data_IF_819539392748
#
_entry.id   IF_819539392748
#
_cell.length_a   1.000
_cell.length_b   1.000
_cell.length_c   1.000
_cell.angle_alpha   90.00
_cell.angle_beta   90.00
_cell.angle_gamma   90.00
#
_symmetry.space_group_name_H-M   'P 1'
#
loop_
_entity.id
_entity.type
_entity.pdbx_description
1 polymer ?
#
# COMPACT_ATOMS: atom_id res chain seq x y z
N UNK A 1 -30.42 -3.65 21.26
CA UNK A 1 -29.17 -2.86 21.97
C UNK A 1 -27.80 -4.72 21.85
N UNK A 2 -27.21 -3.85 20.65
CA UNK A 2 -26.32 -4.78 20.08
C UNK A 2 -24.91 -5.15 21.62
N UNK A 3 -24.28 -5.89 22.22
CA UNK A 3 -23.13 -6.21 22.41
C UNK A 3 -22.28 -6.26 21.75
N UNK A 4 -20.86 -5.30 21.82
CA UNK A 4 -19.91 -5.74 21.13
C UNK A 4 -18.92 -5.37 22.42
N UNK A 5 -18.81 -6.30 22.49
CA UNK A 5 -17.88 -6.91 23.57
C UNK A 5 -16.22 -6.58 22.88
N UNK A 6 -15.24 -5.79 23.30
CA UNK A 6 -13.99 -5.71 22.82
C UNK A 6 -13.42 -6.51 23.60
N UNK A 7 -12.21 -7.56 23.07
CA UNK A 7 -11.54 -8.34 23.85
C UNK A 7 -10.44 -7.93 24.46
N UNK A 8 -10.55 -8.27 25.49
CA UNK A 8 -8.79 -7.22 25.95
C UNK A 8 -8.42 -7.79 25.94
N UNK A 9 -7.09 -6.39 25.42
CA UNK A 9 -5.54 -6.69 25.00
C UNK A 9 -4.79 -7.80 26.12
N UNK A 10 -4.52 -8.74 25.82
CA UNK A 10 -3.58 -9.46 27.03
C UNK A 10 -2.60 -9.21 26.65
N UNK A 11 -1.59 -8.74 27.65
CA UNK A 11 -0.12 -8.45 27.62
C UNK A 11 0.13 -9.69 28.32
N UNK A 12 0.94 -10.71 27.15
CA UNK A 12 1.91 -11.12 27.30
C UNK A 12 3.32 -11.27 26.01
N UNK A 13 4.23 -11.45 26.84
CA UNK A 13 5.26 -11.43 26.96
C UNK A 13 5.94 -10.51 25.48
N UNK A 14 7.31 -10.13 25.55
CA UNK A 14 8.23 -9.29 25.09
C UNK A 14 8.74 -10.06 23.52
N UNK A 15 8.81 -11.22 23.14
CA UNK A 15 8.93 -11.98 22.42
C UNK A 15 7.68 -11.79 20.99
N UNK A 16 6.65 -11.83 21.16
CA UNK A 16 5.52 -11.88 20.41
C UNK A 16 5.09 -10.17 19.90
N UNK A 17 5.47 -9.52 20.60
CA UNK A 17 5.72 -8.03 20.12
C UNK A 17 6.85 -7.99 19.16
N UNK A 18 7.89 -7.84 20.14
CA UNK A 18 9.25 -8.47 18.71
C UNK A 18 8.83 -8.88 17.40
N UNK A 19 8.50 -9.74 17.28
CA UNK A 19 8.01 -10.58 16.34
C UNK A 19 7.03 -9.93 15.61
N UNK A 20 5.57 -9.21 15.82
CA UNK A 20 4.38 -8.28 15.67
C UNK A 20 5.44 -7.40 14.81
N UNK A 21 6.43 -6.66 16.03
CA UNK A 21 6.61 -5.02 15.38
C UNK A 21 8.15 -5.47 14.08
N UNK A 22 8.54 -6.76 14.14
CA UNK A 22 10.02 -6.79 12.48
C UNK A 22 8.73 -7.15 12.03
N UNK A 23 7.49 -8.26 11.99
CA UNK A 23 6.90 -8.26 10.94
C UNK A 23 6.22 -6.96 9.96
N UNK A 24 5.78 -6.01 10.78
CA UNK A 24 5.07 -4.87 10.52
C UNK A 24 6.20 -3.78 9.46
N UNK A 25 7.57 -3.79 10.16
CA UNK A 25 8.30 -3.54 9.30
C UNK A 25 9.48 -3.97 8.18
N UNK A 26 9.10 -5.23 8.06
CA UNK A 26 9.08 -5.78 6.60
C UNK A 26 8.40 -5.30 6.23
N UNK A 27 7.06 -5.65 6.54
CA UNK A 27 5.62 -5.22 5.33
C UNK A 27 5.82 -3.84 4.60
N UNK A 28 6.26 -2.71 5.76
CA UNK A 28 6.53 -0.79 5.27
C UNK A 28 7.43 -1.28 4.48
N UNK A 29 8.55 -1.93 4.98
CA UNK A 29 10.01 -1.79 3.79
C UNK A 29 9.38 -2.47 1.96
N UNK A 30 8.96 -3.60 2.24
CA UNK A 30 8.10 -3.87 1.17
C UNK A 30 7.05 -3.32 0.31
N UNK A 31 6.54 -2.24 1.47
CA UNK A 31 5.15 -1.09 0.52
C UNK A 31 5.84 -0.21 -0.03
N UNK A 32 7.60 0.28 0.96
CA UNK A 32 8.24 1.87 0.36
C UNK A 32 8.75 1.53 -1.18
N UNK A 33 9.15 -0.03 -1.20
CA UNK A 33 9.91 -0.84 -2.47
C UNK A 33 9.15 -0.77 -3.46
N UNK A 34 7.73 -1.02 -3.55
CA UNK A 34 6.81 -1.05 -4.20
C UNK A 34 6.20 0.31 -4.38
N UNK A 35 6.08 1.51 -3.54
CA UNK A 35 6.12 2.66 -4.16
C UNK A 35 6.89 3.35 -4.82
N UNK A 36 8.63 3.26 -3.91
CA UNK A 36 9.60 3.67 -5.22
C UNK A 36 9.47 2.63 -7.12
N UNK A 37 9.59 1.08 -6.54
CA UNK A 37 9.34 0.91 -8.18
C UNK A 37 8.14 1.44 -9.17
N UNK A 38 7.08 1.65 -8.44
CA UNK A 38 5.99 1.90 -9.29
C UNK A 38 6.10 3.91 -9.55
N UNK A 39 6.73 4.17 -9.18
CA UNK A 39 6.86 5.38 -9.02
C UNK A 39 8.24 5.59 -9.97
N UNK A 40 8.98 4.90 -10.26
CA UNK A 40 9.90 4.77 -11.39
C UNK A 40 9.17 4.50 -12.58
N UNK A 41 8.51 3.17 -12.42
CA UNK A 41 7.78 2.89 -13.78
C UNK A 41 6.99 4.31 -14.41
N UNK A 42 6.07 4.98 -13.31
CA UNK A 42 5.09 5.95 -13.73
C UNK A 42 5.95 7.35 -14.36
N UNK A 43 7.39 7.51 -13.85
CA UNK A 43 8.15 8.47 -14.02
C UNK A 43 8.57 8.56 -15.98
N UNK A 44 8.96 6.70 -15.81
CA UNK A 44 9.63 6.40 -17.51
C UNK A 44 8.18 6.82 -18.59
N UNK A 45 6.66 7.18 -18.37
CA UNK A 45 6.20 7.30 -18.75
C UNK A 45 5.11 8.34 -18.69
N UNK A 46 6.92 9.62 -17.98
CA UNK A 46 6.23 11.01 -17.96
C UNK A 46 4.65 11.51 -16.80
N UNK A 47 4.30 10.32 -16.49
CA UNK A 47 3.04 10.20 -15.37
C UNK A 47 3.98 10.40 -13.69
N UNK A 48 3.24 11.80 -12.91
CA UNK A 48 3.59 12.17 -11.55
C UNK A 48 2.50 12.07 -11.06
N UNK A 49 2.53 10.99 -9.66
CA UNK A 49 1.75 10.94 -9.28
C UNK A 49 2.10 11.53 -7.42
N UNK A 50 1.79 12.77 -7.32
CA UNK A 50 2.16 13.57 -5.79
C UNK A 50 1.88 13.05 -4.40
N UNK A 51 0.81 12.14 -4.78
CA UNK A 51 0.05 11.52 -3.76
C UNK A 51 0.53 10.10 -3.56
N UNK A 52 1.49 9.74 -4.37
CA UNK A 52 2.20 8.43 -4.23
C UNK A 52 2.58 8.10 -3.43
N UNK A 53 2.04 6.71 -2.26
CA UNK A 53 2.70 6.75 -1.01
C UNK A 53 1.88 5.23 -0.27
N UNK A 54 2.33 5.48 1.02
CA UNK A 54 2.09 3.96 1.74
C UNK A 54 0.81 4.55 2.78
N UNK A 55 -0.23 4.04 2.57
CA UNK A 55 -1.41 4.30 3.21
C UNK A 55 -0.81 3.49 4.65
N UNK A 56 -1.02 4.99 5.24
CA UNK A 56 -0.30 4.64 7.13
C UNK A 56 -1.35 4.26 7.97
N UNK A 57 -2.54 4.16 7.39
CA UNK A 57 -4.12 3.96 8.02
C UNK A 57 -3.80 2.24 8.14
N UNK A 58 -3.89 1.97 6.95
CA UNK A 58 -4.20 0.31 6.49
C UNK A 58 -2.55 -0.58 7.70
N UNK A 59 -1.76 0.10 7.41
CA UNK A 59 -0.36 -0.33 7.86
C UNK A 59 -0.59 -0.05 9.32
N UNK A 60 -0.90 0.64 9.98
CA UNK A 60 -1.60 0.96 11.78
C UNK A 60 -2.49 -0.14 12.24
N UNK A 61 -3.35 -0.87 11.35
CA UNK A 61 -4.04 -2.22 11.30
C UNK A 61 -3.61 -3.18 12.57
N UNK A 62 -4.64 -3.26 13.29
CA UNK A 62 -4.26 -4.84 14.36
C UNK A 62 -3.95 -5.88 13.38
N UNK A 63 -4.06 -5.85 12.17
CA UNK A 63 -3.54 -6.82 10.89
C UNK A 63 -2.87 -6.12 9.77
N UNK A 64 -1.86 -5.48 9.69
CA UNK A 64 -1.62 -4.61 8.83
C UNK A 64 -1.46 -5.17 7.49
N UNK A 65 -1.96 -4.36 6.45
CA UNK A 65 -2.62 -4.87 5.18
C UNK A 65 -1.58 -3.82 4.24
N UNK A 66 -0.69 -3.54 3.96
CA UNK A 66 -0.39 -2.04 3.42
C UNK A 66 -0.78 -1.93 2.06
N UNK A 67 -2.07 -0.84 2.01
CA UNK A 67 -1.67 -0.85 0.70
C UNK A 67 -1.65 1.00 0.38
N UNK A 68 -0.90 0.81 -1.40
CA UNK A 68 -0.63 2.16 -1.76
C UNK A 68 -1.24 2.86 -2.03
N UNK A 69 -0.88 3.77 -1.69
CA UNK A 69 -1.77 5.16 -2.42
C UNK A 69 -1.46 6.10 -3.25
N UNK A 70 -2.36 6.09 -4.36
CA UNK A 70 -2.21 6.04 -5.91
C UNK A 70 -2.57 7.44 -5.93
N UNK A 71 -3.59 8.33 -4.93
CA UNK A 71 -4.27 9.80 -5.36
C UNK A 71 -4.64 9.76 -6.72
N UNK A 72 -4.76 11.37 -6.55
CA UNK A 72 -5.57 11.81 -8.01
C UNK A 72 -4.47 12.16 -9.10
N UNK A 73 -4.83 11.52 -10.26
CA UNK A 73 -4.41 12.24 -11.50
C UNK A 73 -5.67 13.36 -11.79
N UNK A 74 -4.66 13.62 -13.57
CA UNK A 74 -5.62 14.35 -14.28
C UNK A 74 -5.57 13.46 -15.28
N UNK A 75 -7.25 13.77 -16.54
CA UNK A 75 -7.17 13.11 -17.13
C UNK A 75 -6.17 12.25 -18.36
N UNK A 76 -5.40 13.50 -18.68
CA UNK A 76 -4.28 13.23 -19.89
C UNK A 76 -3.52 11.84 -18.91
N UNK A 77 -3.10 12.35 -17.76
CA UNK A 77 -2.22 10.93 -17.29
C UNK A 77 -3.03 9.78 -17.31
N UNK A 78 -4.64 9.70 -16.55
CA UNK A 78 -5.44 8.52 -16.71
C UNK A 78 -5.44 7.43 -17.97
N UNK A 79 -4.84 8.45 -19.16
CA UNK A 79 -5.37 7.88 -20.40
C UNK A 79 -4.27 7.70 -20.59
N UNK A 80 -2.78 7.99 -20.38
CA UNK A 80 -1.57 7.64 -20.59
C UNK A 80 -1.38 6.39 -19.72
N UNK A 81 -1.63 6.17 -18.55
CA UNK A 81 -1.75 5.18 -17.60
C UNK A 81 -2.32 3.83 -18.44
N UNK A 82 -3.43 3.92 -18.31
CA UNK A 82 -4.36 3.22 -19.42
C UNK A 82 -4.19 2.39 -20.70
N UNK A 83 -3.17 3.38 -21.83
CA UNK A 83 -2.63 3.14 -22.59
C UNK A 83 -1.36 2.21 -22.23
N UNK A 84 -0.38 2.05 -21.09
CA UNK A 84 0.74 1.27 -20.94
C UNK A 84 0.34 0.32 -20.42
N UNK A 85 -1.11 0.08 -19.40
CA UNK A 85 -1.46 -0.99 -18.58
C UNK A 85 -1.91 -1.75 -19.54
N UNK A 86 -2.29 -1.60 -20.82
CA UNK A 86 -2.97 -2.34 -21.78
C UNK A 86 -2.06 -3.60 -22.52
N UNK A 87 -0.86 -3.20 -22.10
CA UNK A 87 0.04 -4.04 -22.92
C UNK A 87 -0.03 -3.92 -24.62
N UNK A 88 0.86 -4.97 -25.15
CA UNK A 88 0.75 -5.01 -26.46
C UNK A 88 -0.51 -5.58 -27.12
N UNK A 89 -0.72 -6.32 -26.40
CA UNK A 89 -2.09 -7.06 -26.86
C UNK A 89 -2.60 -7.79 -25.71
N UNK A 90 -4.17 -6.47 -25.65
CA UNK A 90 -5.44 -7.53 -25.33
C UNK A 90 -6.56 -7.77 -26.32
N UNK A 91 -5.64 -8.40 -26.60
CA UNK A 91 -6.29 -9.25 -28.00
C UNK A 91 -6.28 -10.85 -27.42
N UNK A 92 -6.70 -11.55 -26.93
CA UNK A 92 -6.85 -12.76 -26.77
C UNK A 92 -8.42 -13.18 -25.93
#
# INVERSE_FOLDING_TARGET
MRRSGYPAVTRRGGVVLMAAVVRSADRLRTAEEAVARLGDALAAVSVKLPSLGVDVVSLASEVPYPLIELGRCNVDTALRLAAVLRGPEADE
#
